data_IF_057765008738
#
_entry.id   IF_057765008738
#
_cell.length_a   1.000
_cell.length_b   1.000
_cell.length_c   1.000
_cell.angle_alpha   90.00
_cell.angle_beta   90.00
_cell.angle_gamma   90.00
#
_symmetry.space_group_name_H-M   'P 1'
#
loop_
_entity.id
_entity.type
_entity.pdbx_description
1 polymer ?
#
# COMPACT_ATOMS: atom_id res chain seq x y z
N UNK A 1 0.73 10.36 -16.55
CA UNK A 1 0.05 11.42 -16.20
C UNK A 1 1.78 12.58 -15.00
N UNK A 2 2.41 13.26 -15.39
CA UNK A 2 3.30 13.81 -14.29
C UNK A 2 2.62 15.17 -13.82
N UNK A 3 2.01 14.87 -12.61
CA UNK A 3 1.26 16.24 -11.90
C UNK A 3 2.77 17.51 -11.82
N UNK A 4 2.05 18.70 -11.76
CA UNK A 4 3.32 19.48 -11.59
C UNK A 4 1.99 20.92 -11.50
N UNK A 5 3.14 21.84 -11.27
CA UNK A 5 2.17 23.66 -10.75
C UNK A 5 1.30 24.36 -11.59
N UNK A 6 1.36 23.44 -13.12
CA UNK A 6 0.48 23.43 -14.27
C UNK A 6 -0.98 22.48 -14.08
N UNK A 7 -0.90 21.80 -13.05
CA UNK A 7 -1.91 20.76 -13.14
C UNK A 7 -2.98 21.30 -12.83
N UNK A 8 -4.46 21.27 -13.68
CA UNK A 8 -5.67 21.81 -12.87
C UNK A 8 -5.69 20.70 -12.02
N UNK A 9 -7.23 21.47 -11.18
CA UNK A 9 -8.07 20.58 -9.96
C UNK A 9 -8.49 19.13 -10.78
N UNK A 10 -9.01 19.22 -12.35
CA UNK A 10 -9.57 18.13 -13.02
C UNK A 10 -8.37 16.71 -12.55
N UNK A 11 -7.28 17.50 -13.17
CA UNK A 11 -6.20 16.67 -13.25
C UNK A 11 -5.58 15.83 -11.65
N UNK A 12 -5.36 16.55 -11.12
CA UNK A 12 -5.50 16.28 -10.08
C UNK A 12 -6.69 15.26 -8.76
N UNK A 13 -8.10 15.65 -9.09
CA UNK A 13 -8.73 14.88 -8.50
C UNK A 13 -9.16 13.68 -9.68
N UNK A 14 -8.94 13.73 -10.88
CA UNK A 14 -8.38 12.17 -11.58
C UNK A 14 -7.66 11.36 -11.10
N UNK A 15 -6.07 11.24 -11.21
CA UNK A 15 -5.30 11.23 -10.27
C UNK A 15 -5.19 10.74 -8.96
N UNK A 16 -6.15 11.78 -7.94
CA UNK A 16 -6.38 10.92 -7.23
C UNK A 16 -7.29 9.74 -6.93
N UNK A 17 -8.55 9.49 -7.57
CA UNK A 17 -9.32 8.59 -8.07
C UNK A 17 -8.43 7.42 -8.86
N UNK A 18 -7.63 7.22 -9.60
CA UNK A 18 -6.69 6.34 -9.91
C UNK A 18 -5.73 6.07 -8.98
N UNK A 19 -5.50 6.64 -7.65
CA UNK A 19 -4.78 6.19 -6.56
C UNK A 19 -6.32 5.57 -5.42
N UNK A 20 -7.79 5.48 -5.63
CA UNK A 20 -8.65 4.97 -5.01
C UNK A 20 -9.27 5.58 -3.79
N UNK A 21 -8.73 6.82 -4.54
CA UNK A 21 -9.26 8.29 -2.85
C UNK A 21 -10.50 8.49 -3.89
N UNK A 22 -11.67 8.76 -3.14
CA UNK A 22 -12.85 9.30 -3.60
C UNK A 22 -13.05 10.73 -2.18
N UNK A 23 -13.07 11.74 -2.74
CA UNK A 23 -13.07 12.36 -1.95
C UNK A 23 -14.61 13.45 -1.96
N UNK A 24 -14.77 13.90 -0.95
CA UNK A 24 -15.99 15.18 -1.31
C UNK A 24 -15.62 15.86 -1.91
N UNK A 25 -16.48 17.09 -2.28
CA UNK A 25 -16.29 18.61 -3.18
C UNK A 25 -14.85 19.26 -2.29
N UNK A 26 -15.53 19.48 -0.64
CA UNK A 26 -14.65 20.00 0.49
C UNK A 26 -13.46 19.68 0.95
N UNK A 27 -13.42 18.17 0.91
CA UNK A 27 -12.15 17.40 1.25
C UNK A 27 -11.37 17.68 -0.18
N UNK A 28 -11.54 17.71 -1.37
CA UNK A 28 -10.63 18.19 -2.44
C UNK A 28 -10.70 19.20 -2.84
N UNK A 29 -11.08 20.69 -1.96
CA UNK A 29 -10.99 21.66 -2.13
C UNK A 29 -9.71 22.19 -1.00
N UNK A 30 -9.53 21.49 -0.09
CA UNK A 30 -8.33 21.42 1.28
C UNK A 30 -7.26 20.43 0.46
N UNK A 31 -7.49 19.26 -0.03
CA UNK A 31 -6.01 18.45 -0.62
C UNK A 31 -5.48 19.37 -1.79
N UNK A 32 -6.18 20.49 -2.75
CA UNK A 32 -5.86 20.69 -3.77
C UNK A 32 -5.47 22.24 -3.27
N UNK A 33 -5.74 22.76 -2.15
CA UNK A 33 -4.90 23.89 -1.48
C UNK A 33 -3.29 23.74 -1.14
N UNK A 34 -3.35 22.49 -0.49
CA UNK A 34 -2.33 21.72 -0.30
C UNK A 34 -1.34 21.34 -1.29
N UNK A 35 -1.57 20.45 -2.36
CA UNK A 35 -1.10 19.96 -3.66
C UNK A 35 -0.46 21.34 -4.12
N UNK A 36 -1.13 22.48 -4.29
CA UNK A 36 -0.39 24.12 -4.72
C UNK A 36 0.85 24.06 -3.87
N UNK A 37 0.95 23.84 -2.56
CA UNK A 37 1.83 24.22 -1.78
C UNK A 37 3.19 23.43 -2.12
N UNK A 38 2.52 22.16 -2.23
CA UNK A 38 3.95 21.20 -2.62
C UNK A 38 4.49 21.54 -3.92
N UNK A 39 3.67 21.73 -5.16
CA UNK A 39 3.98 22.04 -6.15
C UNK A 39 5.17 23.36 -6.61
N UNK A 40 5.13 24.06 -5.27
CA UNK A 40 5.87 25.77 -5.34
C UNK A 40 6.94 24.93 -4.67
N UNK A 41 6.95 23.57 -4.33
CA UNK A 41 8.55 23.27 -3.40
C UNK A 41 9.05 22.41 -4.17
N UNK A 42 8.14 21.83 -5.40
CA UNK A 42 8.93 20.66 -6.13
C UNK A 42 8.46 20.45 -7.44
N UNK A 43 9.53 19.81 -8.04
CA UNK A 43 9.62 20.14 -9.60
C UNK A 43 8.41 19.41 -10.18
N UNK A 44 8.17 17.89 -9.58
CA UNK A 44 7.54 17.02 -9.85
C UNK A 44 7.22 16.42 -8.96
N UNK A 45 5.78 16.09 -9.01
CA UNK A 45 4.92 15.63 -7.70
C UNK A 45 4.46 13.86 -7.96
N UNK A 46 4.98 13.43 -6.95
CA UNK A 46 5.11 11.42 -7.10
C UNK A 46 3.54 11.54 -6.46
N UNK A 47 2.91 10.16 -6.78
CA UNK A 47 1.58 10.06 -6.64
C UNK A 47 1.93 9.51 -4.94
N UNK A 48 3.13 9.40 -4.10
CA UNK A 48 2.98 9.67 -2.75
C UNK A 48 2.79 10.89 -2.05
N UNK A 49 2.91 12.08 -2.81
CA UNK A 49 3.30 13.11 -2.63
C UNK A 49 1.74 13.57 -2.44
N UNK A 50 0.73 13.14 -3.11
CA UNK A 50 -0.54 13.05 -3.48
C UNK A 50 -1.74 12.09 -2.07
N UNK A 51 -0.87 11.10 -1.64
CA UNK A 51 -1.46 10.51 -0.57
C UNK A 51 -1.39 11.19 0.87
N UNK A 52 -0.02 11.59 0.68
CA UNK A 52 0.24 12.86 1.92
C UNK A 52 -1.09 13.34 2.19
N UNK A 53 -1.59 14.38 0.64
CA UNK A 53 -1.70 15.53 0.48
C UNK A 53 -3.62 15.20 1.14
N UNK A 54 -3.73 13.88 1.10
CA UNK A 54 -5.17 13.10 1.43
C UNK A 54 -5.76 12.84 3.01
N UNK A 55 -4.11 12.20 3.45
CA UNK A 55 -4.06 11.10 4.52
C UNK A 55 -4.78 11.51 5.64
N UNK A 56 -5.06 13.14 6.11
CA UNK A 56 -5.48 13.62 7.59
C UNK A 56 -7.29 12.89 7.07
N UNK A 57 -8.08 13.35 6.06
CA UNK A 57 -9.32 12.90 6.40
C UNK A 57 -10.16 12.41 5.58
N UNK A 58 -9.99 11.69 4.59
CA UNK A 58 -10.55 11.09 3.17
C UNK A 58 -10.84 9.78 3.48
N UNK A 59 -11.86 9.46 3.28
CA UNK A 59 -12.12 7.55 3.62
C UNK A 59 -11.38 7.25 2.97
N UNK A 60 -10.75 5.86 3.86
CA UNK A 60 -9.60 4.88 3.44
C UNK A 60 -10.39 4.23 2.12
N UNK A 61 -9.63 3.94 1.27
CA UNK A 61 -9.89 3.03 -0.32
C UNK A 61 -10.54 1.72 0.98
N UNK A 62 -11.82 1.04 0.14
CA UNK A 62 -12.51 0.20 0.43
C UNK A 62 -11.36 -1.22 0.75
N UNK A 63 -11.20 -1.75 1.86
CA UNK A 63 -10.48 -2.35 2.32
C UNK A 63 -10.90 -3.96 1.68
N UNK A 64 -10.74 -4.14 0.91
CA UNK A 64 -11.11 -5.71 -0.25
C UNK A 64 -10.45 -6.45 0.93
N UNK A 65 -9.38 -6.34 1.06
CA UNK A 65 -8.30 -7.22 1.91
C UNK A 65 -7.76 -6.15 3.24
N UNK A 66 -8.10 -7.13 4.65
CA UNK A 66 -7.70 -6.50 5.95
C UNK A 66 -7.10 -7.78 6.55
N UNK A 67 -5.62 -7.35 7.31
CA UNK A 67 -5.25 -8.02 8.25
C UNK A 67 -6.02 -8.17 9.75
N UNK A 68 -6.12 -9.48 9.92
CA UNK A 68 -6.78 -9.76 11.18
C UNK A 68 -5.72 -9.77 12.72
N UNK A 69 -4.66 -11.29 12.12
CA UNK A 69 -3.66 -11.68 13.00
C UNK A 69 -2.68 -11.67 12.33
N UNK A 70 -1.15 -12.30 12.82
CA UNK A 70 -0.32 -12.85 12.31
C UNK A 70 0.54 -13.62 12.83
N UNK A 71 0.88 -14.84 12.81
CA UNK A 71 1.62 -15.55 13.97
C UNK A 71 3.06 -16.12 12.96
N UNK A 72 3.92 -15.83 13.43
CA UNK A 72 5.22 -15.68 12.59
C UNK A 72 6.49 -16.44 13.32
N UNK A 73 7.08 -17.73 12.82
CA UNK A 73 7.76 -18.44 13.44
C UNK A 73 9.11 -18.50 13.00
N UNK A 74 10.26 -18.32 13.43
CA UNK A 74 11.73 -18.50 12.67
C UNK A 74 12.95 -18.76 13.29
N UNK A 75 13.87 -19.07 12.88
CA UNK A 75 15.16 -19.26 13.22
C UNK A 75 16.05 -19.68 12.20
N UNK A 76 17.69 -19.72 13.02
CA UNK A 76 18.23 -20.10 12.13
C UNK A 76 18.72 -21.47 11.74
N UNK A 77 18.20 -22.29 12.42
CA UNK A 77 17.85 -23.74 11.97
C UNK A 77 16.30 -24.33 11.99
N UNK A 78 15.11 -23.32 11.89
CA UNK A 78 14.02 -24.05 11.41
C UNK A 78 13.80 -22.82 10.39
N UNK A 79 12.92 -24.07 9.58
CA UNK A 79 12.11 -23.15 8.14
C UNK A 79 11.12 -22.17 8.76
N UNK A 80 11.24 -20.96 8.55
CA UNK A 80 10.25 -19.78 8.75
C UNK A 80 9.10 -20.40 8.35
N UNK A 81 7.69 -19.98 9.52
CA UNK A 81 6.19 -20.06 9.02
C UNK A 81 6.01 -19.19 9.46
N UNK A 82 4.47 -18.81 8.34
CA UNK A 82 3.56 -17.80 8.89
C UNK A 82 2.27 -18.20 8.97
N UNK A 83 1.33 -17.98 9.91
CA UNK A 83 0.02 -18.10 10.00
C UNK A 83 -0.70 -16.50 9.89
N UNK A 84 -1.32 -16.40 8.91
CA UNK A 84 -2.16 -15.27 8.37
C UNK A 84 -3.31 -15.35 8.49
N UNK A 85 -4.17 -14.57 9.34
CA UNK A 85 -6.17 -14.73 9.16
C UNK A 85 -5.66 -13.38 8.51
N UNK A 86 -6.92 -12.78 7.70
CA UNK A 86 -7.70 -12.05 6.85
C UNK A 86 -9.11 -11.78 6.86
N UNK A 87 -9.79 -10.61 7.06
CA UNK A 87 -10.63 -10.51 6.21
C UNK A 87 -10.55 -10.20 4.48
N UNK A 88 -11.17 -11.51 3.97
CA UNK A 88 -11.45 -10.70 2.45
C UNK A 88 -12.56 -10.20 1.91
N UNK A 89 -13.00 -9.33 1.26
CA UNK A 89 -14.26 -9.29 1.11
C UNK A 89 -15.67 -9.64 2.02
N UNK A 90 -15.05 -9.32 3.46
CA UNK A 90 -16.20 -9.63 4.45
C UNK A 90 -16.04 -11.24 5.33
N UNK A 91 -15.11 -11.72 4.52
CA UNK A 91 -14.71 -13.25 5.03
C UNK A 91 -13.56 -12.90 5.50
N UNK A 92 -13.87 -14.17 6.43
CA UNK A 92 -12.67 -14.35 7.28
C UNK A 92 -12.10 -15.50 6.49
N UNK A 93 -10.35 -15.20 6.38
CA UNK A 93 -9.91 -16.49 6.17
C UNK A 93 -8.42 -16.99 6.81
N UNK A 94 -7.86 -18.10 6.60
CA UNK A 94 -6.86 -18.49 7.26
C UNK A 94 -5.80 -19.31 6.17
N UNK A 95 -4.59 -18.82 6.44
CA UNK A 95 -3.74 -20.04 6.02
C UNK A 95 -2.46 -20.40 6.95
N UNK A 96 -1.35 -21.34 6.87
CA UNK A 96 -0.11 -20.62 7.05
C UNK A 96 0.35 -21.34 6.06
N UNK A 97 2.07 -20.78 5.90
CA UNK A 97 2.45 -21.04 4.46
C UNK A 97 4.39 -21.08 5.19
N UNK A 98 5.05 -21.50 4.38
CA UNK A 98 6.56 -21.91 4.85
C UNK A 98 7.46 -20.53 3.65
N UNK A 99 8.76 -20.28 3.87
CA UNK A 99 9.29 -19.80 3.12
C UNK A 99 10.88 -19.51 3.30
N UNK A 100 11.66 -18.68 2.82
CA UNK A 100 13.00 -18.83 2.93
C UNK A 100 13.38 -17.77 4.24
N UNK A 101 12.29 -16.78 4.39
CA UNK A 101 12.15 -15.82 5.61
C UNK A 101 11.28 -15.73 6.14
N UNK A 102 11.20 -14.97 7.19
CA UNK A 102 9.82 -14.95 8.09
C UNK A 102 8.78 -13.68 6.82
N UNK A 103 9.19 -12.74 6.13
CA UNK A 103 8.95 -11.80 5.27
C UNK A 103 8.17 -13.05 4.08
N UNK A 104 9.00 -13.42 3.44
CA UNK A 104 8.82 -14.90 2.87
C UNK A 104 7.31 -15.63 2.75
N UNK A 105 7.93 -15.75 3.77
CA UNK A 105 6.56 -16.96 4.66
C UNK A 105 5.09 -16.67 4.46
N UNK A 106 5.22 -15.06 5.05
CA UNK A 106 3.61 -14.16 5.35
C UNK A 106 3.71 -13.87 3.95
N UNK A 107 4.52 -13.15 2.80
CA UNK A 107 3.78 -12.90 1.51
C UNK A 107 3.28 -14.14 0.93
N UNK A 108 4.03 -15.07 0.92
CA UNK A 108 2.97 -16.60 0.54
C UNK A 108 2.06 -17.16 1.38
N UNK A 109 1.55 -16.58 2.60
CA UNK A 109 0.11 -16.78 3.22
C UNK A 109 -0.62 -16.35 2.41
N UNK A 110 0.00 -14.53 2.40
CA UNK A 110 -1.10 -13.43 2.06
C UNK A 110 -1.35 -13.93 0.71
N UNK A 111 -0.52 -14.04 -0.22
CA UNK A 111 -0.19 -13.90 -1.89
C UNK A 111 -1.54 -15.62 -2.30
N UNK A 112 -1.37 -16.90 -1.56
CA UNK A 112 -2.24 -17.77 -1.25
C UNK A 112 -3.76 -17.24 -1.06
N UNK A 113 -4.04 -16.60 0.00
CA UNK A 113 -5.20 -16.29 0.57
C UNK A 113 -5.80 -15.41 -0.68
N UNK A 114 -5.22 -14.20 -1.06
CA UNK A 114 -5.35 -13.06 -1.80
C UNK A 114 -6.02 -13.77 -3.31
N UNK A 115 -4.74 -15.10 -3.63
CA UNK A 115 -5.07 -15.55 -5.42
C UNK A 115 -4.35 -14.36 -6.03
N UNK A 116 -3.42 -13.79 -5.53
CA UNK A 116 -2.73 -12.66 -6.53
C UNK A 116 -2.00 -13.46 -7.28
N UNK A 117 -1.70 -12.61 -8.78
CA UNK A 117 -0.60 -12.85 -9.32
C UNK A 117 0.33 -12.22 -9.06
N UNK A 118 0.13 -10.88 -8.91
CA UNK A 118 1.15 -9.98 -8.68
C UNK A 118 2.63 -10.30 -8.17
N UNK A 119 3.63 -9.99 -8.66
CA UNK A 119 5.06 -9.68 -8.43
C UNK A 119 5.77 -8.70 -7.86
N UNK A 120 6.46 -9.27 -6.69
CA UNK A 120 7.12 -8.03 -5.33
C UNK A 120 8.48 -7.20 -6.28
N UNK A 121 8.29 -6.10 -7.26
CA UNK A 121 9.00 -5.55 -7.96
C UNK A 121 10.10 -4.91 -7.02
N UNK A 122 9.94 -4.40 -5.77
CA UNK A 122 10.78 -3.55 -4.95
C UNK A 122 10.31 -3.97 -3.15
N UNK A 123 11.34 -3.80 -2.58
CA UNK A 123 10.97 -3.95 -1.24
C UNK A 123 12.28 -3.63 -0.23
N UNK A 124 11.59 -2.38 0.39
CA UNK A 124 12.50 -1.24 1.20
C UNK A 124 12.10 -1.31 2.86
N UNK A 125 12.97 -1.02 3.58
CA UNK A 125 12.85 -0.83 5.04
C UNK A 125 13.14 0.28 5.49
N UNK A 126 12.77 1.26 6.37
CA UNK A 126 13.61 2.19 7.19
C UNK A 126 13.08 1.98 8.33
N UNK A 127 14.28 2.78 9.26
CA UNK A 127 13.86 3.05 10.50
C UNK A 127 13.20 4.61 10.60
N UNK A 128 12.18 4.95 11.26
CA UNK A 128 11.75 6.47 11.57
C UNK A 128 12.30 7.00 12.65
N UNK A 129 12.38 5.97 13.81
CA UNK A 129 12.79 6.51 14.99
C UNK A 129 14.09 6.08 15.87
N UNK A 130 14.75 6.30 16.49
CA UNK A 130 15.95 5.66 17.30
C UNK A 130 14.88 4.78 18.30
N UNK A 131 15.93 3.73 19.24
CA UNK A 131 15.40 3.19 19.83
C UNK A 131 14.90 2.03 20.01
N UNK A 132 15.14 1.07 20.77
CA UNK A 132 14.24 -0.11 20.62
C UNK A 132 12.83 -0.26 20.69
N UNK A 133 12.01 0.32 20.45
CA UNK A 133 10.89 0.80 20.22
C UNK A 133 10.13 1.62 19.06
N UNK A 134 11.92 1.64 18.32
CA UNK A 134 11.66 2.42 16.80
C UNK A 134 10.92 1.96 16.16
N UNK A 135 9.56 2.77 15.37
CA UNK A 135 9.12 2.85 14.41
C UNK A 135 9.40 2.47 13.19
N UNK A 136 9.51 0.92 12.52
CA UNK A 136 9.52 0.70 11.14
C UNK A 136 8.97 1.14 10.19
N UNK A 137 9.39 1.32 8.98
CA UNK A 137 8.68 1.95 8.22
C UNK A 137 8.75 0.62 6.81
N UNK A 138 7.92 0.04 6.03
CA UNK A 138 8.34 -1.11 5.04
C UNK A 138 7.17 -0.38 3.90
N UNK A 139 8.36 -0.30 2.83
CA UNK A 139 7.72 -0.10 1.24
C UNK A 139 7.61 -0.73 0.19
N UNK A 140 6.70 -1.52 -0.46
CA UNK A 140 6.59 -2.39 -1.41
C UNK A 140 6.16 -1.82 -2.76
N UNK A 141 6.77 -2.50 -3.93
CA UNK A 141 6.21 -1.77 -5.02
C UNK A 141 5.72 -3.28 -5.81
N UNK A 142 4.51 -3.51 -5.88
CA UNK A 142 3.66 -4.33 -6.60
C UNK A 142 3.62 -4.37 -8.28
N UNK A 143 4.14 -5.53 -8.90
CA UNK A 143 3.79 -5.06 -10.07
C UNK A 143 2.52 -6.35 -10.80
N UNK A 144 1.36 -6.11 -11.55
CA UNK A 144 0.59 -7.09 -12.23
C UNK A 144 0.08 -6.56 -13.15
N UNK A 145 -0.08 -7.20 -14.28
CA UNK A 145 -1.01 -6.98 -15.92
C UNK A 145 -0.47 -5.88 -16.18
N UNK A 146 0.60 -5.31 -16.74
CA UNK A 146 1.65 -4.06 -16.65
C UNK A 146 1.17 -2.88 -15.89
N UNK A 147 0.58 -3.62 -14.64
CA UNK A 147 0.19 -2.26 -13.35
C UNK A 147 1.18 -1.95 -12.41
N UNK A 148 1.83 -0.66 -12.14
CA UNK A 148 2.59 -0.80 -10.93
C UNK A 148 2.25 -0.06 -9.85
N UNK A 149 2.01 -0.48 -8.97
CA UNK A 149 1.56 -0.06 -7.43
C UNK A 149 2.53 -0.04 -6.07
N UNK A 150 2.64 1.38 -5.68
CA UNK A 150 3.30 1.13 -3.95
C UNK A 150 2.44 1.26 -2.91
N UNK A 151 2.70 0.08 -1.84
CA UNK A 151 2.74 -0.39 -0.55
C UNK A 151 3.21 0.25 0.18
N UNK A 152 2.55 0.87 1.57
CA UNK A 152 3.56 1.01 2.71
C UNK A 152 2.79 0.39 3.93
N UNK A 153 3.20 0.56 4.82
CA UNK A 153 3.17 -0.16 6.53
C UNK A 153 4.31 0.07 7.16
N UNK A 154 3.69 0.50 8.23
CA UNK A 154 4.18 0.95 9.61
C UNK A 154 3.77 0.00 10.67
N UNK A 155 4.77 -0.30 11.64
CA UNK A 155 4.95 -1.31 12.80
C UNK A 155 6.08 -1.28 13.57
N UNK A 156 6.25 -1.22 14.59
CA UNK A 156 7.63 -1.93 15.74
C UNK A 156 7.63 -3.18 14.98
N UNK A 157 6.91 -4.28 14.69
CA UNK A 157 7.67 -5.07 14.41
C UNK A 157 8.00 -4.98 12.87
N UNK A 158 8.60 -5.40 12.18
CA UNK A 158 9.07 -5.19 10.66
C UNK A 158 8.37 -5.94 9.77
N UNK A 159 7.95 -7.62 10.24
CA UNK A 159 7.13 -8.45 9.60
C UNK A 159 5.20 -8.04 9.22
N UNK A 160 4.93 -7.20 10.74
CA UNK A 160 3.94 -6.81 10.87
C UNK A 160 4.33 -5.54 9.74
N UNK A 161 4.74 -4.54 10.15
CA UNK A 161 5.21 -3.73 9.22
C UNK A 161 5.25 -3.91 7.63
N UNK A 162 5.88 -5.25 7.02
CA UNK A 162 6.09 -5.70 5.77
C UNK A 162 4.84 -6.64 5.25
N UNK A 163 4.14 -7.14 6.03
CA UNK A 163 2.37 -7.44 5.69
C UNK A 163 1.81 -6.86 5.20
N UNK A 164 1.36 -5.74 6.62
CA UNK A 164 0.74 -3.94 5.89
C UNK A 164 1.35 -3.49 4.73
N UNK A 165 1.82 -3.40 4.37
CA UNK A 165 2.42 -2.74 3.30
C UNK A 165 2.18 -3.35 2.28
N UNK A 166 2.23 -4.89 1.81
CA UNK A 166 2.01 -5.72 0.69
C UNK A 166 0.47 -5.79 0.65
N UNK A 167 -0.38 -6.03 1.80
CA UNK A 167 -1.83 -5.73 2.17
C UNK A 167 -2.16 -4.25 1.60
N UNK A 168 -1.65 -3.22 1.61
CA UNK A 168 -2.11 -1.92 1.10
C UNK A 168 -2.05 -1.61 -0.39
N UNK A 169 -0.65 -2.20 -0.87
CA UNK A 169 -0.65 -2.82 -2.33
C UNK A 169 -1.39 -3.26 -3.31
N UNK A 170 -2.23 -4.17 -2.43
CA UNK A 170 -2.99 -5.09 -3.06
C UNK A 170 -4.16 -4.90 -3.30
N UNK A 171 -4.94 -3.84 -1.79
CA UNK A 171 -5.89 -3.19 -2.13
C UNK A 171 -5.41 -1.93 -3.29
N UNK A 172 -4.21 -1.47 -3.59
CA UNK A 172 -4.16 -0.36 -5.17
C UNK A 172 -4.52 -1.43 -6.09
N UNK A 173 -3.76 -2.37 -6.08
CA UNK A 173 -3.63 -2.95 -7.24
C UNK A 173 -5.45 -3.27 -7.28
N UNK A 174 -6.35 -3.74 -6.66
CA UNK A 174 -7.68 -4.09 -6.62
C UNK A 174 -8.48 -3.29 -7.47
N UNK A 175 -7.79 -1.49 -6.75
CA UNK A 175 -8.93 -0.27 -7.34
C UNK A 175 -8.59 -0.38 -8.64
N UNK A 176 -7.21 -0.14 -9.45
CA UNK A 176 -6.57 0.12 -10.35
C UNK A 176 -7.36 -1.40 -11.78
N UNK A 177 -7.86 -2.35 -11.09
CA UNK A 177 -8.43 -3.30 -11.64
C UNK A 177 -9.60 -2.55 -12.38
N UNK A 178 -10.33 -2.40 -11.24
CA UNK A 178 -11.63 -1.56 -11.34
C UNK A 178 -11.94 -0.31 -12.49
N UNK A 179 -10.94 0.36 -12.02
CA UNK A 179 -10.65 1.77 -13.51
C UNK A 179 -10.23 1.26 -14.76
N UNK A 180 -10.99 1.92 -15.58
CA UNK A 180 -10.42 1.11 -17.04
C UNK A 180 -9.69 1.81 -17.46
N UNK A 181 -8.58 1.50 -17.97
CA UNK A 181 -7.00 2.46 -18.45
C UNK A 181 -7.89 2.62 -19.93
N UNK A 182 -7.74 4.28 -19.92
CA UNK A 182 -7.97 4.44 -21.26
C UNK A 182 -6.91 4.14 -22.18
N UNK A 183 -7.37 3.64 -23.25
CA UNK A 183 -5.91 3.02 -24.47
C UNK A 183 -5.59 3.95 -24.67
N UNK A 184 -4.14 3.62 -25.08
CA UNK A 184 -3.56 4.87 -25.84
C UNK A 184 -4.38 4.39 -26.92
#
# INVERSE_FOLDING_TARGET
LILGKHSGRHAFKERLRELGYELSQEELDKAFERFKKICDQKKYIFDEDLEVLVSEEVKKVPEVFSLVSLKVHSGTESKPTSTVVMIIRGERKETTETGDGPVDATYRAIAKLTETTSSLEKFEVKGITGGTDALGEVMVTLEQDGRTVRGNGSDTDIIVAAAKAYINALNKLEIRKRVPTKGV
#
